data_IF_094769802522
#
_entry.id   IF_094769802522
#
_cell.length_a   1.000
_cell.length_b   1.000
_cell.length_c   1.000
_cell.angle_alpha   90.00
_cell.angle_beta   90.00
_cell.angle_gamma   90.00
#
_symmetry.space_group_name_H-M   'P 1'
#
loop_
_entity.id
_entity.type
_entity.pdbx_description
1 polymer ?
#
# COMPACT_ATOMS: atom_id res chain seq x y z
N UNK A 1 8.48 16.51 -2.42
CA UNK A 1 9.85 15.53 -3.08
C UNK A 1 8.15 14.47 -3.73
N UNK A 2 7.84 14.43 -4.68
CA UNK A 2 6.74 13.82 -5.71
C UNK A 2 7.74 11.76 -5.96
N UNK A 3 6.62 11.34 -5.46
CA UNK A 3 7.05 9.70 -5.48
C UNK A 3 5.69 8.67 -5.98
N UNK A 4 6.26 7.80 -6.62
CA UNK A 4 5.33 6.96 -7.06
C UNK A 4 4.95 5.77 -6.68
N UNK A 5 4.33 5.16 -5.61
CA UNK A 5 4.75 4.17 -5.64
C UNK A 5 4.72 3.20 -6.62
N UNK A 6 5.37 1.50 -5.91
CA UNK A 6 5.18 0.58 -6.39
C UNK A 6 4.13 -0.33 -5.45
N UNK A 7 3.32 -1.26 -6.71
CA UNK A 7 1.86 -2.04 -6.08
C UNK A 7 2.95 -3.00 -4.29
N UNK A 8 3.77 -3.32 -4.86
CA UNK A 8 4.93 -4.40 -3.83
C UNK A 8 5.27 -3.40 -2.68
N UNK A 9 5.32 -2.31 -2.46
CA UNK A 9 5.65 -1.06 -0.85
C UNK A 9 4.35 -1.08 -0.49
N UNK A 10 3.22 -0.95 -1.22
CA UNK A 10 2.38 -0.92 -0.62
C UNK A 10 1.47 -2.02 0.26
N UNK A 11 1.71 -2.77 -0.27
CA UNK A 11 1.62 -4.53 -0.36
C UNK A 11 2.29 -4.78 0.87
N UNK A 12 3.72 -4.78 1.09
CA UNK A 12 4.48 -4.94 2.23
C UNK A 12 4.04 -4.02 3.24
N UNK A 13 3.31 -2.94 3.54
CA UNK A 13 2.36 -2.30 4.40
C UNK A 13 1.65 -3.18 4.64
N UNK A 14 0.77 -2.84 3.66
CA UNK A 14 -0.86 -3.14 4.56
C UNK A 14 -0.60 -4.99 4.76
N UNK A 15 -0.17 -5.98 4.07
CA UNK A 15 0.01 -7.33 4.88
C UNK A 15 0.91 -7.61 5.40
N UNK A 16 1.61 -6.61 6.03
CA UNK A 16 3.22 -6.60 6.91
C UNK A 16 4.24 -7.69 6.53
N UNK A 17 4.47 -7.61 5.02
CA UNK A 17 5.08 -8.61 4.43
C UNK A 17 6.82 -8.27 5.14
N UNK A 18 7.06 -9.61 5.50
CA UNK A 18 8.93 -9.44 5.81
C UNK A 18 9.77 -9.56 4.44
N UNK A 19 10.95 -9.20 4.19
CA UNK A 19 11.62 -8.31 5.10
C UNK A 19 11.44 -6.50 5.18
N UNK A 20 10.27 -6.24 4.68
CA UNK A 20 10.20 -5.17 3.71
C UNK A 20 9.28 -4.29 4.17
N UNK A 21 8.76 -4.90 5.38
CA UNK A 21 7.25 -3.79 6.36
C UNK A 21 7.62 -2.98 6.74
N UNK A 22 9.30 -2.92 7.44
CA UNK A 22 9.74 -2.31 8.42
C UNK A 22 9.71 -0.31 7.35
N UNK A 23 10.99 -0.73 6.55
CA UNK A 23 11.00 0.35 5.39
C UNK A 23 9.75 0.85 4.42
N UNK A 24 8.48 0.34 4.44
CA UNK A 24 7.16 0.31 3.54
C UNK A 24 6.81 1.39 4.59
N UNK A 25 7.16 1.24 6.13
CA UNK A 25 6.20 1.89 7.13
C UNK A 25 6.57 3.06 7.31
N UNK A 26 8.19 3.48 7.02
CA UNK A 26 9.12 4.12 7.14
C UNK A 26 8.64 5.73 6.11
N UNK A 27 8.52 4.85 4.76
CA UNK A 27 7.75 6.16 3.65
C UNK A 27 6.37 6.45 4.00
N UNK A 28 5.60 5.90 4.21
CA UNK A 28 4.19 5.71 4.92
C UNK A 28 4.42 7.18 5.98
N UNK A 29 5.43 7.00 6.92
CA UNK A 29 5.17 7.98 7.59
C UNK A 29 5.74 9.61 7.47
N UNK A 30 6.60 9.52 6.36
CA UNK A 30 6.58 10.61 5.68
C UNK A 30 5.81 11.36 4.45
N UNK A 31 4.79 10.31 4.45
CA UNK A 31 3.78 10.71 3.61
C UNK A 31 3.09 11.63 4.56
N UNK A 32 2.81 10.57 5.58
CA UNK A 32 1.59 11.23 7.02
C UNK A 32 2.07 12.76 7.37
N UNK A 33 3.09 12.56 7.46
CA UNK A 33 4.43 13.84 8.11
C UNK A 33 4.18 14.81 6.98
N UNK A 34 3.53 14.79 5.52
CA UNK A 34 3.57 15.70 4.95
C UNK A 34 5.19 16.21 4.55
N UNK A 35 6.35 15.22 4.16
CA UNK A 35 7.30 15.62 4.06
C UNK A 35 7.85 15.35 2.31
N UNK A 36 6.82 13.85 2.02
CA UNK A 36 6.85 14.08 0.34
C UNK A 36 5.43 13.43 0.38
N UNK A 37 5.33 13.95 -1.26
CA UNK A 37 3.87 13.51 -1.81
C UNK A 37 4.07 12.38 -2.34
N UNK A 38 3.35 11.08 -1.72
CA UNK A 38 2.61 9.42 -2.29
C UNK A 38 1.74 9.82 -3.29
N UNK A 39 2.14 9.04 -4.69
CA UNK A 39 0.96 9.00 -5.54
C UNK A 39 0.86 7.38 -5.96
N UNK A 40 -0.36 6.93 -6.48
CA UNK A 40 -0.61 5.60 -7.04
C UNK A 40 -1.34 5.48 -8.11
N UNK A 41 -0.63 4.65 -9.25
CA UNK A 41 -1.53 4.67 -10.41
C UNK A 41 -2.94 3.66 -10.06
N UNK A 42 -3.79 4.32 -11.21
CA UNK A 42 -5.20 4.26 -10.77
C UNK A 42 -5.40 2.47 -11.01
N UNK A 43 -4.61 2.03 -11.73
CA UNK A 43 -4.58 0.67 -12.11
C UNK A 43 -3.92 -0.24 -11.00
N UNK A 44 -2.92 0.46 -9.97
CA UNK A 44 -2.55 -0.50 -8.50
C UNK A 44 -3.15 -0.63 -7.83
N UNK A 45 -4.67 0.51 -7.88
CA UNK A 45 -5.61 0.05 -6.82
C UNK A 45 -6.36 -1.02 -7.09
N UNK A 46 -6.90 -0.97 -8.35
CA UNK A 46 -7.60 -2.57 -8.36
C UNK A 46 -6.20 -3.92 -8.50
N UNK A 47 -4.96 -3.51 -8.55
CA UNK A 47 -4.20 -4.49 -8.39
C UNK A 47 -4.01 -4.71 -6.98
N UNK A 48 -3.66 -3.92 -6.30
CA UNK A 48 -3.61 -4.05 -5.32
C UNK A 48 -4.85 -5.38 -4.15
N UNK A 49 -6.12 -4.85 -4.52
CA UNK A 49 -7.19 -5.41 -4.00
C UNK A 49 -7.47 -7.06 -4.07
N UNK A 50 -6.99 -7.32 -6.10
CA UNK A 50 -6.65 -8.52 -6.44
C UNK A 50 -5.97 -9.16 -5.36
N UNK A 51 -4.45 -8.42 -4.58
CA UNK A 51 -3.73 -9.63 -4.51
C UNK A 51 -3.59 -9.37 -2.78
N UNK A 52 -4.65 -8.69 -2.24
CA UNK A 52 -5.02 -8.59 -0.80
C UNK A 52 -6.17 -9.58 -1.07
N UNK A 53 -6.67 -9.90 -1.85
CA UNK A 53 -8.36 -10.55 -1.33
C UNK A 53 -8.20 -12.07 -1.76
N UNK A 54 -6.58 -12.38 -2.74
CA UNK A 54 -6.11 -13.46 -2.48
C UNK A 54 -5.09 -14.42 -1.48
N UNK A 55 -4.74 -13.38 -0.39
CA UNK A 55 -3.95 -13.76 0.34
C UNK A 55 -4.78 -13.55 1.57
N UNK A 56 -5.89 -12.47 1.19
CA UNK A 56 -7.04 -12.70 2.63
C UNK A 56 -8.33 -13.42 2.18
N UNK A 57 -8.90 -12.31 2.24
CA UNK A 57 -10.38 -12.71 1.79
C UNK A 57 -10.79 -10.88 0.93
N UNK A 58 -11.93 -11.16 -0.09
CA UNK A 58 -12.75 -10.20 -0.62
C UNK A 58 -13.36 -8.91 0.29
N UNK A 59 -13.54 -9.37 1.06
CA UNK A 59 -14.15 -8.56 2.43
C UNK A 59 -12.91 -7.53 3.20
N UNK A 60 -11.74 -8.31 3.61
CA UNK A 60 -10.79 -7.44 3.79
C UNK A 60 -10.25 -6.71 2.94
N UNK A 61 -10.16 -7.22 1.46
CA UNK A 61 -9.71 -6.42 0.83
C UNK A 61 -10.12 -5.14 -0.11
N UNK A 62 -11.92 -5.14 0.21
CA UNK A 62 -12.77 -4.08 0.17
C UNK A 62 -12.61 -3.44 1.29
N UNK A 63 -12.58 -3.65 2.75
CA UNK A 63 -12.00 -2.65 3.78
C UNK A 63 -11.16 -2.14 3.36
N UNK A 64 -9.85 -3.12 3.30
CA UNK A 64 -8.45 -2.21 3.28
C UNK A 64 -8.34 -0.91 1.82
N UNK A 65 -8.74 -1.23 0.73
CA UNK A 65 -8.61 -0.57 -0.11
C UNK A 65 -9.43 0.89 -0.14
N UNK A 66 -11.02 0.79 1.01
CA UNK A 66 -11.89 1.65 1.34
C UNK A 66 -10.78 3.32 2.07
N UNK A 67 -9.58 2.35 2.66
CA UNK A 67 -8.93 3.20 3.47
C UNK A 67 -7.86 4.21 3.02
N UNK A 68 -7.16 3.85 1.64
CA UNK A 68 -6.16 4.06 0.66
C UNK A 68 -6.50 5.37 0.50
#
# INVERSE_FOLDING_TARGET
>A
MKILLDTNVVLDLLLAREPFVTYAREIFVLIENAEIEGYLCANSVTTLHYLIGREKNKEEADEIISEL
#
